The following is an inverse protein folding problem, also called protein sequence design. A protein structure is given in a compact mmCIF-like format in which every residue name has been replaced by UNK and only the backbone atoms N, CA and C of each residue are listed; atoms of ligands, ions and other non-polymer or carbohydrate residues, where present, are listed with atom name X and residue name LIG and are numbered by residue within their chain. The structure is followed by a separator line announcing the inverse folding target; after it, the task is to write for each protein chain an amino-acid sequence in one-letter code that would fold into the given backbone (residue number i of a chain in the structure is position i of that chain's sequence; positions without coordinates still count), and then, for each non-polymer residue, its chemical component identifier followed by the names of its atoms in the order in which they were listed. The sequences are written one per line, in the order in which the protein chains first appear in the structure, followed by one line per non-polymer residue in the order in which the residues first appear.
data_IF_066147635704
#
_entry.id   IF_066147635704
#
_cell.length_a   1.000
_cell.length_b   1.000
_cell.length_c   1.000
_cell.angle_alpha   90.00
_cell.angle_beta   90.00
_cell.angle_gamma   90.00
#
_symmetry.space_group_name_H-M   'P 1'
#
loop_
_entity.id
_entity.type
_entity.pdbx_description
1 polymer ?
#
# COMPACT_ATOMS: atom_id res chain seq x y z
N UNK A 1 -10.89 -47.18 -13.78
CA UNK A 1 -9.18 -47.14 -14.18
C UNK A 1 -8.42 -47.44 -13.16
N UNK A 2 -7.60 -48.63 -12.74
CA UNK A 2 -6.89 -48.57 -11.96
C UNK A 2 -5.92 -47.77 -11.84
N UNK A 3 -5.62 -47.01 -10.96
CA UNK A 3 -3.80 -46.06 -10.65
C UNK A 3 -3.13 -47.15 -10.23
N UNK A 4 -2.25 -47.41 -11.40
CA UNK A 4 -0.84 -47.42 -10.94
C UNK A 4 -0.12 -47.26 -9.95
N UNK A 5 -0.22 -45.64 -9.84
CA UNK A 5 0.44 -44.96 -8.17
C UNK A 5 -0.60 -44.59 -7.88
N UNK A 6 -0.53 -45.23 -6.49
CA UNK A 6 -1.38 -45.10 -5.24
C UNK A 6 -0.93 -44.10 -4.35
N UNK A 7 -0.62 -42.78 -4.78
CA UNK A 7 -0.54 -41.64 -4.21
C UNK A 7 -1.64 -40.57 -3.91
N UNK A 8 -2.59 -41.07 -2.85
CA UNK A 8 -3.54 -39.82 -2.90
C UNK A 8 -2.81 -38.33 -2.04
N UNK A 9 -3.10 -37.02 -3.26
CA UNK A 9 -3.30 -35.84 -2.50
C UNK A 9 -3.27 -35.27 -1.28
N UNK A 10 -4.69 -35.68 -1.16
CA UNK A 10 -5.64 -35.67 0.26
C UNK A 10 -5.19 -36.08 1.53
N UNK A 11 -4.43 -36.93 1.48
CA UNK A 11 -4.22 -38.02 2.48
C UNK A 11 -2.68 -37.81 2.94
N UNK A 12 -1.87 -37.44 1.61
CA UNK A 12 0.09 -37.14 1.86
C UNK A 12 0.75 -36.63 3.08
N UNK A 13 1.04 -37.49 3.70
CA UNK A 13 2.07 -36.77 4.56
C UNK A 13 0.76 -36.92 6.01
N UNK A 14 -0.21 -37.32 6.02
CA UNK A 14 -1.63 -37.87 7.04
C UNK A 14 -2.35 -36.61 7.01
N UNK A 15 -2.63 -36.29 5.84
CA UNK A 15 -3.35 -35.30 5.42
C UNK A 15 -2.50 -34.01 5.70
N UNK A 16 -1.62 -33.63 5.80
CA UNK A 16 -1.10 -32.50 6.53
C UNK A 16 -0.69 -31.30 5.37
N UNK A 17 -0.52 -32.27 3.81
CA UNK A 17 -1.00 -31.56 2.43
C UNK A 17 -1.88 -30.18 2.64
N UNK A 18 -3.35 -31.46 2.68
CA UNK A 18 -4.65 -30.83 2.94
C UNK A 18 -4.95 -29.69 4.00
N UNK A 19 -4.68 -29.71 4.98
CA UNK A 19 -4.60 -28.86 5.98
C UNK A 19 -4.16 -27.34 5.71
N UNK A 20 -2.55 -27.81 4.87
CA UNK A 20 -1.98 -26.52 4.48
C UNK A 20 -2.66 -25.61 3.42
N UNK A 21 -3.24 -26.39 2.26
CA UNK A 21 -3.84 -25.92 1.34
C UNK A 21 -4.91 -25.50 1.45
N UNK A 22 -5.86 -25.60 2.35
CA UNK A 22 -7.05 -25.14 2.99
C UNK A 22 -6.46 -23.96 3.66
N UNK A 23 -5.75 -23.50 4.31
CA UNK A 23 -5.37 -22.52 5.20
C UNK A 23 -4.92 -21.61 3.90
N UNK A 24 -4.20 -21.76 3.06
CA UNK A 24 -3.94 -21.56 1.97
C UNK A 24 -4.69 -20.53 0.98
N UNK A 25 -6.07 -21.47 0.90
CA UNK A 25 -7.60 -21.11 0.20
C UNK A 25 -8.07 -20.29 0.69
N UNK A 26 -7.95 -20.19 2.28
CA UNK A 26 -8.88 -19.18 3.15
C UNK A 26 -8.50 -17.74 3.06
N UNK A 27 -6.96 -17.99 3.46
CA UNK A 27 -6.46 -16.30 2.50
C UNK A 27 -6.36 -15.82 1.23
N UNK A 28 -6.63 -16.73 0.35
CA UNK A 28 -7.10 -16.29 -1.23
C UNK A 28 -8.28 -15.78 -1.24
N UNK A 29 -9.15 -16.59 -0.52
CA UNK A 29 -10.73 -16.42 -0.92
C UNK A 29 -11.07 -15.10 0.01
N UNK A 30 -10.38 -14.71 1.13
CA UNK A 30 -10.70 -13.54 2.08
C UNK A 30 -10.42 -12.36 1.70
N UNK A 31 -9.21 -12.86 0.18
CA UNK A 31 -8.29 -11.63 -0.05
C UNK A 31 -9.13 -11.19 -1.74
N UNK A 32 -10.28 -12.07 -2.02
CA UNK A 32 -10.78 -12.00 -2.86
C UNK A 32 -12.15 -11.42 -2.57
N UNK A 33 -12.55 -11.54 -1.00
CA UNK A 33 -14.08 -10.93 -0.82
C UNK A 33 -13.55 -9.73 -0.01
N UNK A 34 -12.42 -9.36 0.30
CA UNK A 34 -11.81 -7.51 0.40
C UNK A 34 -11.95 -6.77 -0.50
N UNK A 35 -13.14 -5.46 -0.09
CA UNK A 35 -13.16 -4.47 -1.00
C UNK A 35 -12.36 -3.62 -1.39
N UNK A 36 -11.50 -3.72 -0.64
CA UNK A 36 -10.42 -3.05 -0.55
C UNK A 36 -8.56 -3.92 -1.64
N UNK A 37 -9.22 -5.13 -2.70
CA UNK A 37 -7.97 -5.37 -3.24
C UNK A 37 -8.61 -5.45 -4.86
N UNK A 38 -8.12 -5.20 -5.47
CA UNK A 38 -8.69 -5.76 -6.82
C UNK A 38 -9.06 -6.70 -7.62
N UNK A 39 -10.41 -6.92 -7.69
CA UNK A 39 -11.31 -8.04 -8.28
C UNK A 39 -10.58 -8.57 -9.83
N UNK A 40 -10.01 -8.19 -10.61
CA UNK A 40 -9.38 -8.25 -11.60
C UNK A 40 -8.04 -9.20 -11.34
N UNK A 41 -7.28 -8.89 -10.59
CA UNK A 41 -5.94 -9.57 -9.79
C UNK A 41 -6.25 -11.09 -9.83
N UNK A 42 -5.41 -11.56 -10.85
CA UNK A 42 -5.53 -13.08 -10.48
C UNK A 42 -4.91 -13.79 -9.26
N UNK A 43 -5.16 -14.40 -8.71
CA UNK A 43 -4.50 -14.81 -6.97
C UNK A 43 -3.70 -16.51 -7.73
N UNK A 44 -2.78 -16.76 -6.72
CA UNK A 44 -1.87 -18.27 -7.23
C UNK A 44 -1.82 -18.49 -6.16
N UNK A 45 -2.32 -20.25 -6.07
CA UNK A 45 -1.52 -21.45 -4.76
C UNK A 45 -0.49 -22.01 -5.63
N UNK A 46 0.40 -22.37 -5.25
CA UNK A 46 1.72 -23.26 -5.84
C UNK A 46 1.78 -24.14 -4.43
N UNK A 47 1.87 -25.90 -5.23
CA UNK A 47 2.26 -26.49 -4.21
C UNK A 47 3.67 -26.90 -4.75
N UNK A 48 4.34 -26.93 -4.00
CA UNK A 48 5.76 -27.42 -3.94
C UNK A 48 6.00 -29.17 -3.90
N UNK A 49 6.17 -29.87 -4.14
CA UNK A 49 6.78 -31.38 -3.51
C UNK A 49 8.52 -31.60 -4.01
N UNK A 50 8.85 -31.33 -3.14
CA UNK A 50 10.49 -32.22 -3.38
C UNK A 50 10.65 -32.84 -2.84
N UNK A 51 11.35 -33.93 -3.71
CA UNK A 51 11.46 -35.88 -3.34
C UNK A 51 13.25 -35.98 -3.53
N UNK A 52 13.58 -36.76 -2.24
CA UNK A 52 15.02 -36.84 -2.81
C UNK A 52 15.16 -38.47 -2.51
N UNK A 53 15.69 -39.21 -3.10
CA UNK A 53 15.48 -40.87 -3.24
C UNK A 53 16.95 -41.09 -2.30
N UNK A 54 16.92 -42.09 -1.40
CA UNK A 54 18.23 -42.65 -1.04
C UNK A 54 18.66 -43.42 -2.36
N UNK A 55 20.28 -43.99 -1.86
CA UNK A 55 21.29 -44.51 -2.76
C UNK A 55 20.44 -45.57 -3.57
N UNK A 56 19.95 -46.33 -2.73
CA UNK A 56 19.34 -47.53 -3.19
C UNK A 56 17.87 -47.26 -4.17
N UNK A 57 17.30 -46.00 -4.10
CA UNK A 57 16.73 -45.63 -5.02
C UNK A 57 14.57 -46.33 -4.40
N UNK A 58 14.78 -47.07 -2.90
CA UNK A 58 13.71 -47.79 -2.61
C UNK A 58 13.06 -46.71 -1.41
N UNK A 59 13.38 -45.55 -1.07
CA UNK A 59 12.80 -44.60 -0.01
C UNK A 59 12.99 -43.02 -0.43
N UNK A 60 11.78 -42.54 -0.84
CA UNK A 60 12.12 -41.47 -1.34
C UNK A 60 11.54 -40.41 -0.60
N UNK A 61 12.31 -39.58 0.11
CA UNK A 61 11.83 -38.76 1.15
C UNK A 61 11.41 -37.59 0.23
N UNK A 62 10.20 -37.24 0.95
CA UNK A 62 9.40 -36.27 0.01
C UNK A 62 8.69 -34.63 1.02
N UNK A 63 8.98 -33.73 0.63
CA UNK A 63 8.74 -32.14 1.31
C UNK A 63 7.88 -31.39 0.53
N UNK A 64 6.89 -30.77 1.31
CA UNK A 64 5.75 -30.15 0.90
C UNK A 64 5.58 -28.72 1.10
N UNK A 65 5.58 -27.94 0.15
CA UNK A 65 5.14 -26.86 0.90
C UNK A 65 4.30 -25.96 -0.24
N UNK A 66 3.05 -25.21 0.25
CA UNK A 66 2.33 -24.06 0.08
C UNK A 66 2.56 -22.97 0.18
N UNK A 67 2.22 -22.06 -0.77
CA UNK A 67 2.45 -20.49 -1.10
C UNK A 67 1.17 -19.87 -1.94
N UNK A 68 0.41 -19.31 -1.28
CA UNK A 68 -0.24 -18.24 -1.75
C UNK A 68 0.34 -16.45 -2.65
N UNK A 69 -0.32 -16.57 -3.98
CA UNK A 69 0.01 -15.06 -4.22
C UNK A 69 -0.94 -13.90 -4.16
N UNK A 70 -1.55 -13.10 -3.37
CA UNK A 70 -2.35 -12.93 -3.12
C UNK A 70 -2.44 -11.47 -4.16
N UNK A 71 -3.98 -10.49 -4.45
CA UNK A 71 -3.71 -9.70 -5.03
C UNK A 71 -3.36 -8.28 -3.84
N UNK A 72 -2.62 -7.37 -4.31
CA UNK A 72 -2.11 -6.67 -3.60
C UNK A 72 -3.59 -5.70 -3.26
N UNK A 73 -3.38 -4.58 -1.62
CA UNK A 73 -4.37 -4.16 -1.45
C UNK A 73 -4.84 -2.38 -2.65
N UNK A 74 -5.70 -2.12 -2.88
CA UNK A 74 -6.10 -1.14 -3.27
C UNK A 74 -5.05 -0.14 -2.47
N UNK A 75 -4.10 1.07 -3.64
CA UNK A 75 -3.25 1.75 -3.14
C UNK A 75 -3.48 2.85 -2.49
N UNK A 76 -3.57 3.58 -1.35
CA UNK A 76 -4.09 4.82 -1.47
C UNK A 76 -3.00 6.43 -2.17
N UNK A 77 -3.18 6.65 -3.10
CA UNK A 77 -2.72 7.65 -3.64
C UNK A 77 -2.59 8.78 -2.85
N UNK A 78 -1.25 9.25 -2.18
CA UNK A 78 -1.61 10.71 -1.89
C UNK A 78 -0.56 11.74 -2.66
N UNK A 79 -0.87 12.89 -3.25
CA UNK A 79 0.20 13.97 -4.00
C UNK A 79 0.87 14.73 -2.25
N UNK A 80 2.67 14.57 -3.18
CA UNK A 80 3.15 14.98 -1.99
C UNK A 80 4.13 16.49 -2.84
N UNK A 81 4.04 17.61 -2.50
CA UNK A 81 4.77 18.37 -2.98
C UNK A 81 6.55 18.27 -2.56
N UNK A 82 6.81 18.73 -3.31
CA UNK A 82 8.77 18.54 -2.95
C UNK A 82 9.33 19.74 -3.37
N UNK A 83 10.29 20.18 -2.30
CA UNK A 83 11.18 21.49 -2.50
C UNK A 83 12.63 20.98 -1.61
N UNK A 84 13.55 21.64 -2.77
CA UNK A 84 15.25 21.70 -2.29
C UNK A 84 15.17 23.27 -1.97
N UNK A 85 16.00 23.00 -0.26
CA UNK A 85 16.31 24.51 0.41
C UNK A 85 17.62 24.21 1.13
N UNK A 86 18.55 25.15 0.50
CA UNK A 86 20.06 24.93 1.38
C UNK A 86 20.37 23.35 0.85
N UNK A 87 20.60 22.96 0.34
CA UNK A 87 21.14 21.46 -0.17
C UNK A 87 20.22 20.37 0.02
N UNK A 88 18.86 20.93 1.07
CA UNK A 88 18.35 19.31 1.77
C UNK A 88 17.21 19.34 1.11
N UNK A 89 16.18 18.65 1.07
CA UNK A 89 15.01 17.76 0.28
C UNK A 89 14.28 18.15 1.60
N UNK A 90 12.65 18.56 1.25
CA UNK A 90 12.02 19.39 1.84
C UNK A 90 10.31 18.42 1.22
N UNK A 91 9.78 17.55 1.79
CA UNK A 91 8.46 17.38 1.32
C UNK A 91 7.42 17.55 2.26
N UNK A 92 6.30 17.85 1.78
CA UNK A 92 5.10 17.68 2.88
C UNK A 92 3.78 17.55 1.86
N UNK A 93 3.11 16.76 2.31
CA UNK A 93 1.78 16.46 1.82
C UNK A 93 0.99 17.79 1.02
N UNK A 94 0.68 16.97 -0.45
CA UNK A 94 -0.28 18.63 -0.54
C UNK A 94 -1.69 18.31 -0.81
N UNK A 95 -2.61 19.11 0.41
CA UNK A 95 -3.92 19.11 0.73
C UNK A 95 -4.83 19.98 -0.07
N UNK A 96 -4.02 20.68 -0.88
CA UNK A 96 -5.14 21.84 -1.61
C UNK A 96 -4.94 20.94 -3.05
N UNK A 97 -5.54 21.39 -4.24
CA UNK A 97 -5.76 21.28 -5.41
C UNK A 97 -4.34 21.60 -6.34
N UNK A 98 -3.77 22.30 -5.77
CA UNK A 98 -2.63 23.10 -6.53
C UNK A 98 -1.64 23.63 -5.92
N UNK A 99 0.32 23.52 -6.22
CA UNK A 99 1.21 24.24 -5.16
C UNK A 99 0.91 25.43 -5.35
N UNK A 100 0.67 25.90 -3.86
CA UNK A 100 0.83 27.44 -3.60
C UNK A 100 -0.90 27.83 -3.52
N UNK A 101 -1.54 26.52 -3.80
CA UNK A 101 -2.92 27.51 -3.23
C UNK A 101 -3.59 27.25 -2.11
N UNK A 102 -3.95 28.38 -1.58
CA UNK A 102 -5.12 28.08 -0.29
C UNK A 102 -6.19 27.60 -0.61
N UNK A 103 -6.70 27.03 0.51
CA UNK A 103 -7.71 26.09 0.48
C UNK A 103 -8.59 26.40 1.63
N UNK A 104 -10.23 26.47 1.52
CA UNK A 104 -11.18 26.16 2.66
C UNK A 104 -10.86 24.86 3.29
N UNK A 105 -10.80 24.16 4.79
CA UNK A 105 -10.97 23.43 5.06
C UNK A 105 -12.17 23.03 5.85
N UNK A 106 -12.60 21.62 6.32
CA UNK A 106 -14.36 21.60 6.25
C UNK A 106 -14.62 22.29 7.50
N UNK A 107 -13.88 23.05 8.31
CA UNK A 107 -14.08 23.79 9.02
C UNK A 107 -14.10 25.17 8.87
N UNK A 108 -13.75 25.45 7.81
CA UNK A 108 -14.18 26.66 7.08
C UNK A 108 -12.95 27.67 7.60
N UNK A 109 -11.65 26.99 8.06
CA UNK A 109 -10.86 27.85 8.10
C UNK A 109 -9.63 27.75 6.63
N UNK A 110 -9.30 28.99 6.88
CA UNK A 110 -8.76 29.40 5.45
C UNK A 110 -6.77 28.66 5.45
N UNK A 111 -6.62 27.82 5.05
CA UNK A 111 -5.82 27.17 4.80
C UNK A 111 -3.74 27.05 3.70
N UNK A 112 -2.81 26.68 3.73
CA UNK A 112 -2.46 26.91 3.02
C UNK A 112 -2.38 26.01 2.31
N UNK A 113 -1.34 25.41 0.87
CA UNK A 113 -1.23 24.25 0.53
C UNK A 113 -0.83 23.07 1.12
N UNK A 114 -0.17 22.89 1.91
CA UNK A 114 0.02 22.13 2.69
C UNK A 114 -0.70 22.46 4.32
N UNK A 115 -1.79 22.42 4.51
CA UNK A 115 -2.78 22.80 5.40
C UNK A 115 -1.90 23.56 6.72
N UNK A 116 -1.38 24.25 6.68
CA UNK A 116 -0.80 25.32 7.39
C UNK A 116 -2.16 26.49 7.86
N UNK A 117 -2.73 26.91 8.69
CA UNK A 117 -3.67 27.70 8.95
C UNK A 117 -2.90 29.11 8.86
N UNK A 118 -3.60 29.78 7.55
CA UNK A 118 -3.22 30.82 6.97
C UNK A 118 -2.78 32.33 8.38
N UNK A 119 -3.82 32.28 9.23
CA UNK A 119 -3.70 33.54 10.19
C UNK A 119 -2.24 33.46 11.33
N UNK A 120 -1.89 32.40 11.28
CA UNK A 120 -0.68 32.39 12.20
C UNK A 120 0.44 32.55 11.00
N UNK A 121 0.63 32.38 9.79
CA UNK A 121 1.37 32.94 8.82
C UNK A 121 1.26 34.28 8.57
N UNK A 122 -0.05 35.61 8.65
CA UNK A 122 0.17 36.38 8.67
C UNK A 122 0.45 37.42 9.66
N UNK A 123 0.18 36.88 10.58
CA UNK A 123 0.92 37.03 12.20
C UNK A 123 2.17 37.42 12.65
N UNK A 124 2.96 36.55 11.50
CA UNK A 124 4.62 36.72 11.40
C UNK A 124 5.17 37.73 10.41
N UNK A 125 4.56 38.26 9.34
CA UNK A 125 5.03 38.96 7.97
C UNK A 125 4.29 40.94 8.49
N UNK A 126 4.12 40.57 9.66
CA UNK A 126 3.82 42.19 9.64
C UNK A 126 4.91 43.38 9.96
N UNK A 127 6.09 43.14 9.26
CA UNK A 127 6.55 44.66 8.99
C UNK A 127 6.66 45.44 8.46
N UNK A 128 5.96 45.24 7.23
CA UNK A 128 6.25 46.36 5.89
C UNK A 128 5.33 46.91 5.08
N UNK A 129 3.77 47.29 6.05
CA UNK A 129 2.79 47.38 5.53
C UNK A 129 2.94 48.95 4.89
N UNK A 130 2.91 49.19 3.59
CA UNK A 130 3.10 49.97 3.24
C UNK A 130 1.81 50.85 2.90
N UNK A 131 1.34 51.62 4.04
CA UNK A 131 -0.02 52.53 4.05
C UNK A 131 -0.47 53.56 2.60
N UNK A 132 -0.64 53.00 1.60
CA UNK A 132 -1.13 54.32 0.86
C UNK A 132 -2.11 55.17 1.00
N UNK A 133 -2.61 55.31 2.07
CA UNK A 133 -3.53 56.54 2.32
C UNK A 133 -2.53 58.02 2.84
N UNK A 134 -1.47 57.63 3.08
CA UNK A 134 -0.22 58.22 3.66
C UNK A 134 0.16 59.59 2.66
N UNK A 135 -0.18 58.95 1.39
CA UNK A 135 0.53 59.62 -0.47
C UNK A 135 -0.44 60.64 -0.63
N UNK A 136 -0.83 61.59 0.38
CA UNK A 136 -1.71 62.86 -0.57
C UNK A 136 -0.62 63.78 -0.52
N UNK A 137 -0.59 63.24 -2.47
CA UNK A 137 0.48 64.73 -3.02
C UNK A 137 0.21 65.96 -2.77
N UNK A 138 1.35 66.86 -1.98
CA UNK A 138 0.77 68.16 -1.93
C UNK A 138 0.83 68.76 -3.09
N UNK A 139 -0.24 70.18 -2.88
CA UNK A 139 -0.14 71.26 -3.58
C UNK A 139 1.08 72.40 -2.65
#
# INVERSE_FOLDING_TARGET
MDKTIKLDLSALGEGGLQEKVDKELEKVFDNILDPNTDSKVARKLVITLTMKADDSREVVSTSMDVKSTLAPQTGVATTVLVGKKDGKTYANELRSNMPGQMYFDDNAQLRTDIGQPVEEIEKGINEDVIDFNKKKVGN
#
